data_IF_447301488585
#
_entry.id   IF_447301488585
#
_cell.length_a   1.000
_cell.length_b   1.000
_cell.length_c   1.000
_cell.angle_alpha   90.00
_cell.angle_beta   90.00
_cell.angle_gamma   90.00
#
_symmetry.space_group_name_H-M   'P 1'
#
loop_
_entity.id
_entity.type
_entity.pdbx_description
1 polymer ?
#
# COMPACT_ATOMS: atom_id res chain seq x y z
N UNK A 1 28.18 -41.02 36.73
CA UNK A 1 27.17 -41.55 35.55
C UNK A 1 25.11 -41.13 35.24
N UNK A 2 24.96 -39.98 34.75
CA UNK A 2 23.72 -39.43 34.34
C UNK A 2 23.26 -39.57 33.24
N UNK A 3 21.84 -40.66 33.23
CA UNK A 3 21.44 -41.15 32.25
C UNK A 3 20.94 -40.04 31.95
N UNK A 4 20.93 -39.47 30.29
CA UNK A 4 20.21 -38.32 29.46
C UNK A 4 19.03 -39.22 29.08
N UNK A 5 17.98 -38.79 29.49
CA UNK A 5 15.63 -39.27 29.67
C UNK A 5 16.10 -38.46 27.98
N UNK A 6 15.68 -39.27 27.08
CA UNK A 6 15.32 -39.52 25.92
C UNK A 6 14.11 -39.33 26.00
N UNK A 7 13.20 -38.03 25.98
CA UNK A 7 11.79 -37.92 25.54
C UNK A 7 11.34 -38.17 24.37
N UNK A 8 10.34 -38.87 24.03
CA UNK A 8 9.85 -39.21 22.54
C UNK A 8 9.28 -37.27 22.32
N UNK A 9 9.66 -37.01 20.73
CA UNK A 9 9.13 -35.48 20.37
C UNK A 9 7.77 -35.87 20.26
N UNK A 10 6.78 -35.56 20.75
CA UNK A 10 5.24 -35.46 20.67
C UNK A 10 4.71 -35.48 19.05
N UNK A 11 4.18 -36.42 18.74
CA UNK A 11 3.74 -36.21 17.37
C UNK A 11 3.02 -35.04 16.84
N UNK A 12 3.41 -34.24 16.50
CA UNK A 12 2.49 -33.09 16.18
C UNK A 12 1.79 -33.32 14.90
N UNK A 13 0.29 -33.79 15.20
CA UNK A 13 -0.75 -34.08 14.34
C UNK A 13 -0.77 -32.86 13.24
N UNK A 14 -1.18 -33.22 12.22
CA UNK A 14 -0.54 -32.65 10.86
C UNK A 14 -1.66 -30.81 11.38
N UNK A 15 -2.67 -31.46 11.52
CA UNK A 15 -3.68 -30.29 11.77
C UNK A 15 -3.29 -29.32 12.93
N UNK A 16 -2.54 -29.37 14.02
CA UNK A 16 -1.81 -28.62 14.60
C UNK A 16 -0.78 -27.81 13.92
N UNK A 17 -0.15 -28.13 13.25
CA UNK A 17 0.55 -27.63 12.10
C UNK A 17 0.37 -26.63 11.17
N UNK A 18 -0.58 -27.41 10.65
CA UNK A 18 -1.45 -26.22 9.69
C UNK A 18 -1.90 -24.91 10.38
N UNK A 19 -2.68 -25.18 11.73
CA UNK A 19 -3.44 -23.90 12.09
C UNK A 19 -2.11 -23.01 12.39
N UNK A 20 -0.95 -23.59 12.89
CA UNK A 20 0.29 -22.77 13.08
C UNK A 20 0.94 -21.88 11.91
N UNK A 21 1.01 -22.92 10.81
CA UNK A 21 1.33 -22.34 9.98
C UNK A 21 0.39 -20.84 9.41
N UNK A 22 -1.04 -21.36 9.29
CA UNK A 22 -2.19 -20.53 8.94
C UNK A 22 -1.90 -19.15 9.96
N UNK A 23 -1.45 -19.30 11.35
CA UNK A 23 -1.62 -18.31 12.28
C UNK A 23 0.08 -17.28 12.14
N UNK A 24 0.98 -18.01 11.05
CA UNK A 24 2.08 -17.24 10.85
C UNK A 24 2.63 -16.65 9.81
N UNK A 25 1.09 -16.78 9.19
CA UNK A 25 1.39 -16.19 7.28
C UNK A 25 1.06 -14.70 8.05
N UNK A 26 2.07 -13.77 8.02
CA UNK A 26 1.57 -12.11 8.40
C UNK A 26 2.34 -12.09 7.38
N UNK A 27 1.72 -11.53 5.97
CA UNK A 27 2.03 -10.53 5.09
C UNK A 27 3.60 -10.83 4.02
N UNK A 28 3.92 -12.32 4.18
CA UNK A 28 5.26 -12.98 3.33
C UNK A 28 4.54 -13.83 2.06
N UNK A 29 4.16 -13.40 1.30
CA UNK A 29 3.71 -13.75 -0.20
C UNK A 29 2.27 -14.68 -0.38
N UNK A 30 2.12 -15.84 -0.87
CA UNK A 30 0.67 -16.67 -1.12
C UNK A 30 0.97 -17.08 -0.39
N UNK A 31 0.12 -17.86 0.76
CA UNK A 31 -0.24 -18.91 0.74
C UNK A 31 0.06 -19.98 0.16
N UNK A 32 0.41 -21.48 0.09
CA UNK A 32 1.57 -22.51 0.18
C UNK A 32 0.24 -22.97 -1.08
N UNK A 33 -0.68 -23.60 -0.40
CA UNK A 33 -2.10 -23.51 -1.10
C UNK A 33 -3.01 -22.91 -1.95
N UNK A 34 -2.37 -21.77 -2.13
CA UNK A 34 -2.69 -20.94 -3.45
C UNK A 34 -1.72 -20.67 -4.15
N UNK A 35 -0.60 -21.30 -4.42
CA UNK A 35 -0.02 -21.18 -5.18
C UNK A 35 -0.08 -21.47 -6.86
N UNK A 36 0.08 -20.29 -7.66
CA UNK A 36 -0.86 -20.97 -9.25
C UNK A 36 -1.86 -20.55 -9.55
N UNK A 37 -2.59 -19.86 -8.40
CA UNK A 37 -3.76 -19.48 -8.15
C UNK A 37 -4.07 -17.88 -8.69
N UNK A 38 -5.03 -17.76 -9.22
CA UNK A 38 -5.67 -16.10 -9.40
C UNK A 38 -5.77 -15.75 -7.96
N UNK A 39 -5.00 -14.10 -7.93
CA UNK A 39 -5.08 -13.60 -6.06
C UNK A 39 -6.69 -13.08 -6.71
N UNK A 40 -6.90 -12.69 -4.89
CA UNK A 40 -8.44 -12.38 -5.15
C UNK A 40 -8.40 -10.80 -5.37
N UNK A 41 -7.70 -10.39 -5.09
CA UNK A 41 -7.27 -8.61 -5.15
C UNK A 41 -5.97 -8.53 -5.90
N UNK A 42 -6.18 -7.94 -7.29
CA UNK A 42 -4.79 -7.68 -8.17
C UNK A 42 -5.03 -5.93 -8.08
N UNK A 43 -3.65 -5.31 -7.38
CA UNK A 43 -3.65 -4.28 -7.95
C UNK A 43 -2.37 -3.47 -8.09
N UNK A 44 -2.72 -2.53 -9.61
CA UNK A 44 -1.39 -1.68 -9.44
C UNK A 44 -0.96 -0.48 -8.53
N UNK A 45 0.42 -0.96 -8.47
CA UNK A 45 0.85 0.26 -7.50
C UNK A 45 2.11 0.89 -8.49
N UNK A 46 1.90 1.78 -8.80
CA UNK A 46 3.08 3.08 -9.26
C UNK A 46 3.94 4.30 -8.16
N UNK A 47 5.07 3.92 -8.25
CA UNK A 47 5.83 4.80 -7.58
C UNK A 47 6.39 6.18 -8.31
N UNK A 48 6.36 6.98 -7.82
CA UNK A 48 6.90 8.55 -8.82
C UNK A 48 7.67 9.55 -7.54
N UNK A 49 8.11 10.16 -7.74
CA UNK A 49 8.47 11.43 -7.15
C UNK A 49 7.87 12.64 -6.85
N UNK A 50 6.62 12.62 -5.28
CA UNK A 50 6.96 11.51 -4.41
C UNK A 50 5.88 11.16 -3.62
N UNK A 51 5.28 9.82 -4.79
CA UNK A 51 4.14 9.73 -4.77
C UNK A 51 3.69 8.16 -4.81
N UNK A 52 2.99 7.35 -4.12
CA UNK A 52 2.44 6.00 -4.37
C UNK A 52 0.80 6.01 -5.10
N UNK A 53 1.07 5.87 -6.19
CA UNK A 53 -0.27 5.49 -7.10
C UNK A 53 -0.86 4.13 -7.05
N UNK A 54 -2.07 3.98 -6.54
CA UNK A 54 -2.58 2.64 -6.52
C UNK A 54 -4.18 2.47 -7.44
N UNK A 55 -3.81 1.69 -8.54
CA UNK A 55 -4.91 1.43 -9.75
C UNK A 55 -5.45 -0.08 -9.69
N UNK A 56 -6.76 0.03 -9.48
CA UNK A 56 -7.68 -1.37 -9.47
C UNK A 56 -7.90 -1.17 -10.89
N UNK A 57 -7.36 -2.35 -11.48
CA UNK A 57 -7.67 -2.98 -12.69
C UNK A 57 -8.74 -3.18 -12.93
N UNK A 58 -9.92 -4.10 -12.09
CA UNK A 58 -11.24 -4.69 -12.30
C UNK A 58 -12.34 -3.66 -12.31
N UNK A 59 -11.84 -2.39 -11.54
CA UNK A 59 -13.19 -1.04 -11.31
C UNK A 59 -12.80 -0.02 -11.64
N UNK A 60 -11.34 0.47 -11.89
CA UNK A 60 -10.88 1.82 -12.68
C UNK A 60 -10.49 2.42 -11.67
N UNK A 61 -10.39 2.03 -10.29
CA UNK A 61 -10.64 3.01 -9.43
C UNK A 61 -9.17 3.17 -9.47
N UNK A 62 -8.68 4.92 -8.94
CA UNK A 62 -7.31 4.91 -9.06
C UNK A 62 -7.49 6.09 -7.79
N UNK A 63 -6.23 5.81 -6.50
CA UNK A 63 -6.09 6.34 -5.27
C UNK A 63 -4.85 6.39 -4.56
N UNK A 64 -4.31 7.36 -3.87
CA UNK A 64 -3.16 7.48 -3.43
C UNK A 64 -3.03 6.60 -1.96
N UNK A 65 -4.05 6.09 -1.53
CA UNK A 65 -3.97 4.96 -0.77
C UNK A 65 -4.32 3.63 -1.10
N UNK A 66 -3.82 2.37 -0.39
CA UNK A 66 -4.18 1.31 -0.71
C UNK A 66 -5.34 0.43 0.25
N UNK A 67 -6.12 0.19 -0.35
CA UNK A 67 -7.31 -0.83 0.48
C UNK A 67 -7.50 -1.85 0.15
N UNK A 68 -7.54 -2.35 1.10
CA UNK A 68 -7.62 -3.95 0.51
C UNK A 68 -9.03 -4.70 1.96
N UNK A 69 -9.64 -5.89 1.38
CA UNK A 69 -10.00 -6.51 2.56
C UNK A 69 -9.30 -7.85 3.10
N UNK A 70 -9.71 -7.60 4.60
CA UNK A 70 -8.99 -8.80 5.48
C UNK A 70 -8.78 -9.92 5.11
N UNK A 71 -7.86 -10.58 4.97
CA UNK A 71 -7.89 -11.88 4.70
C UNK A 71 -8.43 -12.38 3.00
N UNK A 72 -8.08 -11.35 2.37
CA UNK A 72 -7.88 -11.81 0.69
C UNK A 72 -6.70 -11.89 0.73
N UNK A 73 -6.38 -12.67 -0.52
CA UNK A 73 -5.08 -12.63 -1.34
C UNK A 73 -5.17 -11.96 -2.33
N UNK A 74 -3.89 -10.95 -1.96
CA UNK A 74 -3.93 -9.79 -2.52
C UNK A 74 -2.57 -9.73 -3.01
N UNK A 75 -2.39 -9.78 -4.69
CA UNK A 75 -1.51 -8.94 -5.28
C UNK A 75 -1.10 -8.21 -5.92
N UNK A 76 0.11 -7.29 -5.55
CA UNK A 76 0.60 -5.82 -6.38
C UNK A 76 1.59 -6.49 -7.37
N UNK A 77 1.23 -5.34 -7.96
CA UNK A 77 2.06 -5.21 -9.54
C UNK A 77 2.97 -3.95 -9.56
N UNK A 78 3.75 -4.01 -8.99
CA UNK A 78 5.22 -3.07 -8.67
C UNK A 78 5.68 -2.26 -9.82
N UNK A 79 5.63 -1.11 -10.39
CA UNK A 79 6.41 -0.84 -10.33
C UNK A 79 7.05 0.97 -10.93
N UNK A 80 7.83 1.75 -11.27
CA UNK A 80 8.06 3.14 -10.93
C UNK A 80 8.01 4.09 -12.43
N UNK A 81 7.73 4.94 -12.14
CA UNK A 81 7.86 6.05 -13.35
C UNK A 81 8.61 6.58 -13.99
N UNK A 82 9.69 7.09 -12.79
CA UNK A 82 11.17 8.11 -12.66
C UNK A 82 12.31 7.40 -12.17
N UNK A 83 12.45 7.00 -11.07
CA UNK A 83 13.75 6.29 -10.35
C UNK A 83 13.31 5.49 -9.37
N UNK A 84 14.31 4.63 -9.20
CA UNK A 84 13.86 3.45 -8.43
C UNK A 84 13.24 3.89 -6.68
N UNK A 85 12.35 3.17 -6.40
CA UNK A 85 11.57 3.63 -5.04
C UNK A 85 11.56 1.95 -4.27
N UNK A 86 11.34 2.17 -3.42
CA UNK A 86 11.19 0.75 -2.33
C UNK A 86 9.69 1.06 -1.97
N UNK A 87 8.97 -0.13 -2.42
CA UNK A 87 6.89 -0.03 -1.47
C UNK A 87 7.36 -0.89 -0.29
N UNK A 88 7.45 -0.17 1.29
CA UNK A 88 7.86 -1.11 2.36
C UNK A 88 6.59 -0.68 3.50
N UNK A 89 5.47 -2.02 3.85
CA UNK A 89 5.09 -1.69 4.99
C UNK A 89 5.56 -2.30 6.11
N UNK A 90 5.82 -1.42 6.73
CA UNK A 90 6.54 -2.10 8.17
C UNK A 90 6.01 -3.38 8.75
N UNK A 91 4.75 -3.20 9.15
CA UNK A 91 3.88 -4.31 9.98
C UNK A 91 3.66 -5.26 9.36
N UNK A 92 3.73 -5.00 8.00
CA UNK A 92 3.95 -6.53 7.62
C UNK A 92 4.81 -7.12 7.06
N UNK A 93 5.84 -6.70 7.24
CA UNK A 93 7.77 -7.21 6.95
C UNK A 93 7.52 -7.48 6.04
N UNK A 94 6.95 -6.64 4.21
CA UNK A 94 6.52 -6.68 3.72
C UNK A 94 7.65 -5.53 2.72
N UNK A 95 8.79 -5.73 2.07
CA UNK A 95 9.55 -4.64 0.87
C UNK A 95 9.54 -5.19 0.09
N UNK A 96 9.53 -4.05 -1.37
CA UNK A 96 9.47 -4.66 -2.97
C UNK A 96 10.09 -3.27 -3.65
N UNK A 97 10.49 -3.34 -4.00
CA UNK A 97 11.51 -2.01 -4.98
C UNK A 97 10.68 -2.13 -6.24
N UNK A 98 10.33 -0.73 -6.56
CA UNK A 98 9.90 -0.23 -8.18
C UNK A 98 10.55 0.30 -8.80
N UNK A 99 10.75 -0.18 -10.02
CA UNK A 99 12.10 -0.09 -10.57
C UNK A 99 11.29 0.17 -12.01
N UNK A 100 12.24 1.37 -12.41
CA UNK A 100 11.70 1.90 -14.16
C UNK A 100 11.78 1.06 -14.82
N UNK A 101 10.88 0.59 -15.48
CA UNK A 101 10.73 -0.19 -16.78
C UNK A 101 10.60 -1.50 -16.70
N UNK A 102 10.89 -1.58 -15.34
CA UNK A 102 10.47 -3.27 -15.15
C UNK A 102 9.18 -3.54 -13.95
N UNK A 103 8.65 -4.41 -14.38
CA UNK A 103 7.50 -4.95 -13.11
C UNK A 103 7.72 -5.91 -12.09
N UNK A 104 7.19 -5.46 -10.79
CA UNK A 104 7.80 -6.42 -9.78
C UNK A 104 6.48 -6.78 -9.05
N UNK A 105 6.19 -8.00 -8.54
CA UNK A 105 5.41 -8.31 -7.95
C UNK A 105 5.60 -8.53 -5.93
N UNK A 106 4.27 -8.39 -5.62
CA UNK A 106 4.66 -8.80 -4.41
C UNK A 106 2.95 -9.35 -3.81
N UNK A 107 3.16 -10.58 -2.79
CA UNK A 107 1.68 -11.22 -2.38
C UNK A 107 1.55 -11.34 -1.05
N UNK A 108 0.53 -11.25 -1.10
CA UNK A 108 0.32 -11.18 0.60
C UNK A 108 -1.53 -11.29 1.13
N UNK A 109 -1.70 -11.68 2.68
CA UNK A 109 -2.42 -11.88 2.97
C UNK A 109 -2.74 -11.00 4.61
N UNK A 110 -3.50 -9.93 4.46
CA UNK A 110 -3.49 -9.00 5.20
C UNK A 110 -4.83 -9.89 6.47
N UNK A 111 -4.69 -9.98 7.88
CA UNK A 111 -4.99 -10.81 8.63
C UNK A 111 -5.85 -10.05 9.68
N UNK A 112 -5.46 -8.78 9.81
CA UNK A 112 -6.33 -7.92 11.24
C UNK A 112 -6.15 -6.46 9.88
N UNK A 113 -7.99 -5.81 10.06
CA UNK A 113 -8.39 -4.76 9.87
C UNK A 113 -7.30 -3.36 10.40
N UNK A 114 -7.14 -2.38 9.77
CA UNK A 114 -6.59 -1.58 10.70
C UNK A 114 -5.95 -0.65 9.32
N UNK A 115 -5.37 0.90 9.78
CA UNK A 115 -4.41 1.89 9.31
C UNK A 115 -3.45 1.52 9.51
N UNK A 116 -1.97 1.18 8.35
CA UNK A 116 -1.13 0.74 8.00
C UNK A 116 0.11 1.18 7.03
N UNK A 117 1.21 2.41 8.10
CA UNK A 117 1.75 3.69 6.93
C UNK A 117 2.71 2.83 6.04
N UNK A 118 2.80 2.72 4.90
CA UNK A 118 3.55 2.87 3.84
C UNK A 118 4.58 4.02 4.01
N UNK A 119 5.71 3.48 3.67
CA UNK A 119 6.96 4.46 3.57
C UNK A 119 7.85 4.03 2.11
N UNK A 120 8.71 4.79 1.09
CA UNK A 120 9.53 4.57 0.40
C UNK A 120 10.64 4.18 1.10
N UNK A 121 11.56 2.97 0.92
CA UNK A 121 12.30 2.50 1.68
C UNK A 121 13.76 2.57 0.47
N UNK A 122 13.58 3.24 -0.60
CA UNK A 122 14.70 3.51 -1.30
C UNK A 122 15.22 5.13 -1.54
N UNK A 123 16.35 5.67 -1.29
CA UNK A 123 16.37 6.76 -1.43
C UNK A 123 16.35 7.29 -2.83
N UNK A 124 15.08 8.25 -3.51
CA UNK A 124 14.52 8.32 -4.47
C UNK A 124 14.17 9.78 -4.69
N UNK A 125 15.28 10.96 -3.87
CA UNK A 125 15.46 12.20 -4.26
C UNK A 125 15.12 13.18 -2.84
N UNK A 126 15.32 14.62 -3.25
CA UNK A 126 15.07 15.56 -2.09
C UNK A 126 13.86 15.24 -0.98
N UNK A 127 12.72 14.77 -1.20
CA UNK A 127 11.64 14.74 -0.66
C UNK A 127 11.16 12.93 -0.39
N UNK A 128 12.35 12.10 -0.37
CA UNK A 128 12.35 10.76 -0.09
C UNK A 128 11.50 10.51 1.00
N UNK A 129 11.77 11.29 2.10
CA UNK A 129 11.08 10.86 4.04
C UNK A 129 9.79 11.47 3.73
N UNK A 130 9.59 12.36 2.87
CA UNK A 130 7.72 12.47 2.47
C UNK A 130 7.03 11.60 1.83
N UNK A 131 7.93 11.10 1.04
CA UNK A 131 7.05 9.78 -0.09
C UNK A 131 5.94 8.55 1.19
N UNK A 132 5.03 8.64 1.57
CA UNK A 132 4.27 8.25 2.71
C UNK A 132 2.96 8.16 2.35
N UNK A 133 2.33 6.77 2.75
CA UNK A 133 0.94 6.79 2.69
C UNK A 133 0.49 5.36 3.22
N UNK A 134 -0.58 4.80 3.31
CA UNK A 134 -1.20 3.95 4.22
C UNK A 134 -2.01 2.77 3.00
N UNK A 135 -1.67 1.79 4.29
CA UNK A 135 -2.88 0.48 3.62
C UNK A 135 -3.70 0.52 4.58
N UNK A 136 -4.97 0.51 4.36
CA UNK A 136 -5.84 0.33 4.44
C UNK A 136 -6.66 -1.09 4.88
N UNK A 137 -6.79 -1.84 5.74
CA UNK A 137 -7.17 -2.92 5.64
C UNK A 137 -8.69 -2.93 6.63
N UNK A 138 -9.44 -3.15 5.40
CA UNK A 138 -11.23 -3.41 6.15
C UNK A 138 -11.59 -4.46 6.35
N UNK A 139 -12.83 -4.41 6.84
CA UNK A 139 -13.90 -5.75 7.08
C UNK A 139 -14.19 -5.65 5.38
N UNK A 140 -14.68 -6.82 5.33
CA UNK A 140 -15.77 -6.98 3.70
C UNK A 140 -16.18 -6.37 3.36
N UNK A 141 -17.53 -6.19 4.22
CA UNK A 141 -18.96 -4.69 4.55
C UNK A 141 -17.95 -3.50 3.78
N UNK A 142 -17.06 -2.98 4.40
CA UNK A 142 -16.27 -1.93 4.73
C UNK A 142 -16.15 -1.67 3.18
N UNK A 143 -15.16 -2.73 2.98
CA UNK A 143 -14.06 -2.92 1.41
C UNK A 143 -15.26 -2.64 0.50
N UNK A 144 -16.58 -3.34 0.45
CA UNK A 144 -17.35 -3.22 -0.78
C UNK A 144 -18.39 -1.98 -0.53
N UNK A 145 -18.22 -1.29 0.48
CA UNK A 145 -19.19 0.28 0.94
C UNK A 145 -17.99 1.12 0.36
N UNK A 146 -16.77 0.95 0.35
CA UNK A 146 -15.76 1.71 -0.30
C UNK A 146 -15.67 1.54 -1.94
N UNK A 147 -15.76 0.55 -1.89
CA UNK A 147 -15.35 0.05 -3.90
C UNK A 147 -16.51 0.81 -4.10
N UNK A 148 -17.71 0.79 -3.82
CA UNK A 148 -19.25 1.49 -4.40
C UNK A 148 -18.96 2.60 -4.42
N UNK A 149 -18.75 3.26 -3.57
CA UNK A 149 -18.75 4.69 -3.65
C UNK A 149 -17.54 5.19 -4.27
N UNK A 150 -16.59 4.78 -4.45
CA UNK A 150 -15.19 5.07 -5.35
C UNK A 150 -15.38 4.83 -6.70
N UNK A 151 -16.56 3.75 -7.10
CA UNK A 151 -17.06 3.39 -8.75
C UNK A 151 -17.78 4.54 -9.16
N UNK A 152 -18.64 4.98 -8.16
CA UNK A 152 -20.16 5.84 -8.69
C UNK A 152 -19.28 7.09 -8.37
N UNK A 153 -18.28 7.87 -7.46
CA UNK A 153 -17.48 8.93 -8.01
C UNK A 153 -16.78 8.92 -8.97
N UNK A 154 -16.12 7.56 -9.69
CA UNK A 154 -15.25 7.57 -11.07
C UNK A 154 -16.65 8.04 -12.28
N UNK A 155 -17.63 7.39 -12.16
CA UNK A 155 -18.28 7.38 -13.04
C UNK A 155 -19.37 8.84 -13.80
N UNK A 156 -19.35 9.49 -12.28
CA UNK A 156 -19.94 10.88 -12.18
C UNK A 156 -18.54 12.00 -12.28
N UNK A 157 -17.43 11.41 -12.87
CA UNK A 157 -16.40 12.27 -12.94
C UNK A 157 -16.36 13.52 -12.09
N UNK A 158 -16.57 13.33 -10.89
CA UNK A 158 -16.47 13.82 -9.44
C UNK A 158 -15.43 13.81 -8.82
N UNK A 159 -14.27 12.48 -9.07
CA UNK A 159 -13.19 11.98 -8.73
C UNK A 159 -12.73 13.30 -8.09
N UNK A 160 -12.27 13.78 -6.92
CA UNK A 160 -11.03 14.45 -6.44
C UNK A 160 -9.78 14.15 -6.99
N UNK A 161 -8.43 15.02 -7.97
CA UNK A 161 -7.65 14.53 -8.19
C UNK A 161 -6.62 14.31 -7.02
N UNK A 162 -6.59 12.83 -7.33
CA UNK A 162 -5.52 12.31 -6.23
C UNK A 162 -4.13 12.42 -6.11
N UNK A 163 -3.60 13.12 -6.94
CA UNK A 163 -2.59 13.69 -6.60
C UNK A 163 -2.17 14.76 -7.92
N UNK A 164 -2.26 15.95 -7.45
CA UNK A 164 -1.66 16.96 -7.80
C UNK A 164 -0.37 17.32 -7.98
N UNK A 165 0.20 17.10 -9.19
CA UNK A 165 2.00 16.97 -9.49
C UNK A 165 2.06 18.42 -8.89
N UNK A 166 3.08 18.54 -7.67
CA UNK A 166 3.33 19.79 -7.26
C UNK A 166 4.25 20.39 -7.93
N UNK A 167 4.49 19.97 -9.73
CA UNK A 167 5.82 20.70 -10.20
C UNK A 167 4.36 21.97 -10.83
N UNK A 168 3.18 21.24 -11.17
CA UNK A 168 2.19 21.63 -11.94
C UNK A 168 1.57 22.96 -11.28
N UNK A 169 1.65 23.20 -10.09
CA UNK A 169 1.30 24.17 -8.91
C UNK A 169 1.95 25.45 -9.37
N UNK A 170 1.22 26.67 -9.03
CA UNK A 170 2.45 27.64 -9.19
C UNK A 170 2.47 27.65 -7.14
N UNK A 171 3.52 28.31 -6.91
CA UNK A 171 4.27 28.46 -5.44
C UNK A 171 3.03 28.98 -4.71
N UNK A 172 2.03 30.01 -4.86
CA UNK A 172 0.90 30.17 -4.05
C UNK A 172 -0.02 28.81 -3.59
N UNK A 173 -0.52 28.43 -5.24
CA UNK A 173 -1.07 26.73 -5.10
C UNK A 173 -0.73 26.08 -4.12
N UNK A 174 0.58 25.70 -4.14
CA UNK A 174 1.28 24.48 -3.34
C UNK A 174 1.85 25.45 -2.21
N UNK A 175 1.49 26.41 -1.55
CA UNK A 175 1.87 26.87 -0.45
C UNK A 175 0.25 27.72 0.24
N UNK A 176 -0.89 27.34 -0.49
CA UNK A 176 -2.33 27.90 0.18
C UNK A 176 -2.31 26.65 1.16
N UNK A 177 -2.55 25.69 1.32
CA UNK A 177 -2.85 24.84 2.30
C UNK A 177 -1.79 25.03 4.08
N UNK A 178 -0.52 25.20 3.43
CA UNK A 178 0.05 25.28 4.64
C UNK A 178 0.07 27.23 5.04
N UNK A 179 0.38 27.87 4.63
CA UNK A 179 -0.65 29.11 4.54
C UNK A 179 -1.65 29.42 5.37
N UNK A 180 -2.55 28.87 4.99
CA UNK A 180 -3.69 28.76 5.64
C UNK A 180 -3.87 28.03 7.42
N UNK A 181 -3.30 26.99 7.28
CA UNK A 181 -2.77 26.13 8.55
C UNK A 181 -1.79 27.13 9.21
N UNK A 182 -1.34 28.15 8.71
CA UNK A 182 -0.10 29.36 9.82
C UNK A 182 -0.55 30.61 9.74
N UNK A 183 -2.29 30.46 9.52
CA UNK A 183 -2.62 31.46 9.65
C UNK A 183 -2.32 33.25 8.67
N UNK A 184 -1.46 32.68 7.61
CA UNK A 184 -1.46 33.49 6.41
C UNK A 184 -2.24 33.62 5.70
N UNK A 185 -2.78 35.19 5.68
CA UNK A 185 -3.44 35.26 4.41
C UNK A 185 -3.25 35.09 3.25
N UNK A 186 -4.37 34.93 1.93
CA UNK A 186 -3.64 34.28 0.48
C UNK A 186 -3.40 35.43 -0.25
N UNK A 187 -3.35 36.38 -0.03
CA UNK A 187 -3.42 37.77 -0.36
C UNK A 187 -2.04 37.86 -0.64
N UNK A 188 -1.18 37.20 0.46
CA UNK A 188 0.00 37.69 0.67
C UNK A 188 0.89 36.19 -0.29
N UNK A 189 0.52 35.34 0.13
CA UNK A 189 0.72 33.78 -1.27
C UNK A 189 1.03 34.61 -2.49
N UNK A 190 0.02 35.34 -3.12
CA UNK A 190 -0.08 35.85 -4.59
C UNK A 190 0.88 36.82 -4.69
N UNK A 191 1.65 37.03 -4.27
CA UNK A 191 2.90 38.13 -4.21
C UNK A 191 4.32 37.12 -4.87
N UNK A 192 4.11 36.06 -4.65
CA UNK A 192 5.37 34.82 -4.85
C UNK A 192 4.93 34.02 -6.36
N UNK A 193 4.37 35.16 -7.13
CA UNK A 193 4.24 34.24 -8.47
C UNK A 193 4.88 35.31 -9.59
N UNK A 194 5.62 36.53 -9.01
CA UNK A 194 6.21 37.58 -10.02
C UNK A 194 7.78 37.34 -9.55
#
# INVERSE_FOLDING_TARGET
>A
LAQASTAPLGDLTAAEDETLLAQSVYGIGAPLDKEGQAADLEVNVAGMQYAWIFTYPNSGIVDGELHVPVNADVKLNISANDVIHSFWVPQFRLKQDAIPGKETELRFVATKPGTYPVVCAELCGGYHGAMRTQVIVHSPSEFNNWLEQRTAQAETGTAETVAINPADLTDADYLAPYGKAAGVESRLLAHLSD
#
